data_IF_301401207953
#
_entry.id   IF_301401207953
#
_cell.length_a   1.000
_cell.length_b   1.000
_cell.length_c   1.000
_cell.angle_alpha   90.00
_cell.angle_beta   90.00
_cell.angle_gamma   90.00
#
_symmetry.space_group_name_H-M   'P 1'
#
loop_
_entity.id
_entity.type
_entity.pdbx_description
1 polymer ?
#
# COMPACT_ATOMS: atom_id res chain seq x y z
N UNK A 1 0.53 23.89 16.82
CA UNK A 1 -0.87 24.80 16.64
C UNK A 1 -2.47 24.66 17.55
N UNK A 2 -3.11 25.64 17.93
CA UNK A 2 -4.05 25.23 18.50
C UNK A 2 -5.09 24.52 17.25
N UNK A 3 -5.87 23.70 17.52
CA UNK A 3 -6.57 22.92 16.99
C UNK A 3 -7.76 23.55 16.83
N UNK A 4 -8.03 24.11 15.77
CA UNK A 4 -9.72 24.55 15.49
C UNK A 4 -10.71 24.10 16.06
N UNK A 5 -11.88 24.10 16.62
CA UNK A 5 -13.25 23.70 16.99
C UNK A 5 -13.51 22.61 15.71
N UNK A 6 -13.33 23.31 14.61
CA UNK A 6 -13.81 22.42 13.30
C UNK A 6 -12.98 21.44 13.24
N UNK A 7 -11.42 21.32 13.29
CA UNK A 7 -10.16 20.23 13.50
C UNK A 7 -11.05 19.35 14.50
N UNK A 8 -11.37 19.60 15.66
CA UNK A 8 -11.77 18.45 16.77
C UNK A 8 -12.44 18.01 16.37
N UNK A 9 -13.97 18.47 15.66
CA UNK A 9 -15.19 17.96 15.65
C UNK A 9 -14.69 16.95 13.99
N UNK A 10 -14.08 17.44 13.30
CA UNK A 10 -13.37 16.47 11.89
C UNK A 10 -13.20 15.19 12.18
N UNK A 11 -12.35 15.53 13.62
CA UNK A 11 -10.80 14.49 13.94
C UNK A 11 -12.17 12.71 14.83
N UNK A 12 -12.85 13.84 15.63
CA UNK A 12 -14.04 13.32 16.77
C UNK A 12 -14.74 12.15 15.41
N UNK A 13 -15.35 12.64 14.92
CA UNK A 13 -16.59 12.39 13.51
C UNK A 13 -15.60 11.38 12.62
N UNK A 14 -14.62 11.37 12.39
CA UNK A 14 -13.51 10.44 11.48
C UNK A 14 -13.44 9.41 12.35
N UNK A 15 -13.25 9.73 13.61
CA UNK A 15 -12.98 8.48 15.04
C UNK A 15 -14.12 7.56 15.10
N UNK A 16 -14.88 8.46 15.30
CA UNK A 16 -16.24 7.18 15.34
C UNK A 16 -16.67 6.62 14.09
N UNK A 17 -16.23 6.78 12.52
CA UNK A 17 -16.42 5.83 11.88
C UNK A 17 -15.32 4.85 12.02
N UNK A 18 -14.22 4.46 12.74
CA UNK A 18 -13.04 3.29 12.31
C UNK A 18 -13.65 2.16 12.34
N UNK A 19 -14.56 1.62 12.58
CA UNK A 19 -15.13 0.57 13.16
C UNK A 19 -16.05 0.09 11.54
N UNK A 20 -16.26 0.97 11.01
CA UNK A 20 -16.70 1.51 9.13
C UNK A 20 -15.71 0.92 8.31
N UNK A 21 -14.42 0.99 8.36
CA UNK A 21 -13.48 1.49 7.69
C UNK A 21 -13.33 0.29 6.66
N UNK A 22 -13.41 -0.83 7.02
CA UNK A 22 -12.92 -2.31 6.68
C UNK A 22 -14.05 -2.66 5.71
N UNK A 23 -15.14 -2.16 5.79
CA UNK A 23 -16.98 -2.29 5.11
C UNK A 23 -16.91 -0.87 4.26
N UNK A 24 -16.05 -0.41 4.23
CA UNK A 24 -16.31 0.62 3.29
C UNK A 24 -15.33 1.44 2.74
N UNK A 25 -15.17 0.95 1.53
CA UNK A 25 -14.05 1.16 0.63
C UNK A 25 -13.86 2.44 0.31
N UNK A 26 -15.12 3.14 -0.38
CA UNK A 26 -15.00 4.91 -0.37
C UNK A 26 -14.67 5.49 0.74
N UNK A 27 -14.52 5.08 2.03
CA UNK A 27 -14.28 5.82 3.23
C UNK A 27 -12.57 5.57 3.52
N UNK A 28 -12.27 4.50 2.93
CA UNK A 28 -10.83 4.50 2.84
C UNK A 28 -10.20 5.17 1.28
N UNK A 29 -10.55 5.24 0.40
CA UNK A 29 -10.16 6.17 -0.47
C UNK A 29 -10.67 7.63 -0.37
N UNK A 30 -11.51 7.99 0.70
CA UNK A 30 -11.85 9.39 1.38
C UNK A 30 -10.40 9.92 2.21
N UNK A 31 -9.84 8.86 3.14
CA UNK A 31 -9.27 9.14 4.15
C UNK A 31 -7.70 8.66 4.04
N UNK A 32 -7.64 8.37 2.36
CA UNK A 32 -5.83 8.69 2.15
C UNK A 32 -6.27 9.96 0.86
N UNK A 33 -7.55 10.83 0.30
CA UNK A 33 -7.64 12.00 -0.48
C UNK A 33 -7.58 10.84 -1.59
N UNK A 34 -7.72 10.27 -1.84
CA UNK A 34 -7.22 9.37 -3.34
C UNK A 34 -8.89 9.68 -4.08
N UNK A 35 -9.87 9.79 -3.78
CA UNK A 35 -10.83 10.13 -4.36
C UNK A 35 -11.49 11.72 -3.86
N UNK A 36 -12.59 12.19 -4.88
CA UNK A 36 -13.34 13.60 -4.49
C UNK A 36 -14.41 13.03 -3.21
N UNK A 37 -14.63 14.47 -2.30
CA UNK A 37 -15.44 14.24 -1.58
C UNK A 37 -16.76 14.75 -2.13
N UNK A 38 -17.81 13.62 -2.38
CA UNK A 38 -18.75 13.84 -2.51
C UNK A 38 -19.89 13.70 -2.13
N UNK A 39 -21.36 14.33 -1.85
CA UNK A 39 -22.74 13.49 -1.11
C UNK A 39 -22.80 12.67 -1.62
N UNK A 40 -23.23 12.44 -3.04
CA UNK A 40 -23.35 11.06 -3.65
C UNK A 40 -23.00 9.58 -2.88
N UNK A 41 -21.24 9.84 -2.37
CA UNK A 41 -20.61 8.63 -1.48
C UNK A 41 -20.81 9.02 -0.11
N UNK A 42 -20.80 9.94 0.06
CA UNK A 42 -21.26 10.30 1.67
C UNK A 42 -22.55 11.23 2.13
N UNK A 43 -23.79 10.85 1.98
CA UNK A 43 -24.60 11.45 2.19
C UNK A 43 -25.44 11.81 3.44
N UNK A 44 -24.57 11.32 4.60
CA UNK A 44 -24.42 11.45 5.87
C UNK A 44 -23.97 13.21 5.93
N UNK A 45 -24.37 14.29 6.39
CA UNK A 45 -24.43 15.65 6.58
C UNK A 45 -22.56 15.44 7.20
N UNK A 46 -22.71 15.44 8.44
CA UNK A 46 -21.38 15.35 9.61
C UNK A 46 -20.19 14.59 9.14
N UNK A 47 -20.59 13.45 8.00
CA UNK A 47 -19.27 12.65 7.49
C UNK A 47 -18.80 13.58 6.50
N UNK A 48 -19.96 14.15 5.45
CA UNK A 48 -19.78 14.55 4.23
C UNK A 48 -18.62 16.00 5.11
N UNK A 49 -19.06 16.54 5.63
CA UNK A 49 -18.70 17.91 5.83
C UNK A 49 -17.00 17.56 7.19
N UNK A 50 -17.05 16.39 7.51
CA UNK A 50 -15.63 16.37 8.22
C UNK A 50 -14.53 15.62 7.14
N UNK A 51 -15.01 15.25 6.27
CA UNK A 51 -14.38 14.98 5.12
C UNK A 51 -13.88 16.00 3.94
N UNK A 52 -14.47 16.44 3.90
CA UNK A 52 -14.60 18.08 3.01
C UNK A 52 -13.11 19.14 3.71
N UNK A 53 -13.42 19.23 4.91
CA UNK A 53 -12.83 19.55 6.25
C UNK A 53 -11.35 19.31 6.03
N UNK A 54 -11.11 17.33 6.08
CA UNK A 54 -10.07 16.96 5.88
C UNK A 54 -8.99 17.15 4.71
N UNK A 55 -9.60 17.01 3.30
CA UNK A 55 -9.02 17.49 2.19
C UNK A 55 -8.55 18.85 2.30
N UNK A 56 -9.13 19.64 3.00
CA UNK A 56 -8.45 21.56 3.10
C UNK A 56 -7.45 21.50 4.15
N UNK A 57 -7.49 20.88 4.77
CA UNK A 57 -6.77 20.85 6.09
C UNK A 57 -5.30 19.87 6.56
N UNK A 58 -4.33 20.89 6.43
CA UNK A 58 -3.26 20.35 6.46
C UNK A 58 -2.77 19.50 7.66
N UNK A 59 -3.29 19.92 8.76
CA UNK A 59 -2.99 19.80 10.21
C UNK A 59 -4.61 18.32 10.34
N UNK A 60 -5.10 18.29 9.54
CA UNK A 60 -6.04 16.92 9.87
C UNK A 60 -5.67 15.57 8.94
N UNK A 61 -4.88 16.17 7.91
CA UNK A 61 -4.57 14.93 6.77
C UNK A 61 -3.12 14.70 7.61
N UNK A 62 -2.28 15.40 8.28
CA UNK A 62 -1.30 14.73 8.75
C UNK A 62 -1.89 14.12 10.04
N UNK A 63 -2.67 14.42 10.59
CA UNK A 63 -3.61 13.17 11.83
C UNK A 63 -3.93 12.26 11.40
N UNK A 64 -4.81 12.25 10.12
CA UNK A 64 -5.36 11.02 9.82
C UNK A 64 -4.22 10.16 9.01
N UNK A 65 -3.47 10.76 8.27
CA UNK A 65 -2.02 9.78 7.94
C UNK A 65 -1.69 9.10 9.57
N UNK A 66 -1.10 9.95 10.11
CA UNK A 66 -0.72 8.38 11.82
C UNK A 66 -1.89 8.08 12.39
N UNK A 67 -3.20 8.73 11.98
CA UNK A 67 -4.18 7.94 12.79
C UNK A 67 -4.37 6.63 12.12
N UNK A 68 -4.66 6.22 11.20
CA UNK A 68 -5.04 5.13 9.94
C UNK A 68 -3.34 4.73 9.87
N UNK A 69 -2.37 5.13 10.45
CA UNK A 69 -0.93 4.26 10.58
C UNK A 69 -1.18 3.09 11.75
N UNK A 70 -1.59 3.91 12.67
CA UNK A 70 -1.49 3.58 14.52
C UNK A 70 -2.81 2.45 14.40
N UNK A 71 -4.04 2.98 13.67
CA UNK A 71 -5.34 2.16 13.71
C UNK A 71 -4.87 0.33 12.85
N UNK A 72 -4.00 0.72 11.48
CA UNK A 72 -3.90 -0.16 10.83
C UNK A 72 -2.16 -0.42 10.03
N UNK A 73 -1.69 -1.09 11.34
CA UNK A 73 -0.15 -1.10 11.42
C UNK A 73 0.19 -2.33 10.40
N UNK A 74 -0.62 -3.32 9.74
CA UNK A 74 -0.15 -3.69 8.38
C UNK A 74 -0.14 -2.72 7.44
N UNK A 75 -1.32 -1.79 7.35
CA UNK A 75 -0.50 -0.89 6.04
C UNK A 75 1.13 -0.28 6.17
N UNK A 76 1.13 -0.41 7.29
CA UNK A 76 2.19 0.98 7.42
C UNK A 76 3.44 -1.01 7.12
N UNK A 77 3.42 -1.82 7.40
CA UNK A 77 4.26 -2.91 7.07
C UNK A 77 4.25 -3.06 5.77
N UNK A 78 2.67 -3.01 5.19
CA UNK A 78 2.75 -3.39 3.82
C UNK A 78 3.61 -2.04 2.57
N UNK A 79 4.04 -1.09 3.04
CA UNK A 79 4.12 0.41 2.76
C UNK A 79 6.02 -0.10 2.69
N UNK A 80 6.19 -0.34 4.13
CA UNK A 80 7.67 -0.68 4.40
C UNK A 80 8.36 -1.82 3.22
N UNK A 81 7.65 -3.01 3.29
CA UNK A 81 7.77 -4.07 2.59
C UNK A 81 8.24 -3.68 0.90
N UNK A 82 6.66 -2.92 0.29
CA UNK A 82 6.61 -2.63 -1.12
C UNK A 82 8.28 -1.76 -1.15
N UNK A 83 8.44 -0.75 0.03
CA UNK A 83 9.61 -0.08 -0.40
C UNK A 83 10.95 -0.60 -0.41
N UNK A 84 10.99 -1.78 -0.13
CA UNK A 84 12.51 -2.80 -0.26
C UNK A 84 12.07 -2.98 -1.82
N UNK A 85 11.27 -2.65 -2.63
CA UNK A 85 11.57 -3.23 -4.27
C UNK A 85 11.48 -1.89 -5.43
N UNK A 86 11.89 -2.11 -6.66
CA UNK A 86 12.25 -0.79 -7.24
C UNK A 86 10.76 0.19 -8.10
N UNK A 87 9.64 -0.87 -7.86
CA UNK A 87 8.46 -0.45 -8.06
C UNK A 87 7.00 -1.75 -7.51
N UNK A 88 5.54 -1.52 -7.24
CA UNK A 88 4.41 -1.43 -6.53
C UNK A 88 4.62 -2.90 -8.04
N UNK A 89 4.44 -2.98 -8.84
CA UNK A 89 4.82 -4.16 -9.88
C UNK A 89 5.38 -5.13 -10.03
N UNK A 90 6.89 -4.81 -9.45
CA UNK A 90 7.93 -5.91 -9.20
C UNK A 90 7.68 -6.35 -8.31
N UNK A 91 7.25 -5.54 -6.83
CA UNK A 91 6.56 -6.54 -5.40
C UNK A 91 5.06 -6.94 -6.28
N UNK A 92 4.74 -6.85 -7.11
CA UNK A 92 3.03 -7.99 -7.19
C UNK A 92 3.77 -9.24 -8.15
N UNK A 93 5.03 -9.07 -8.81
CA UNK A 93 4.95 -10.09 -9.94
C UNK A 93 5.87 -11.09 -9.04
N UNK A 94 6.64 -10.87 -7.91
CA UNK A 94 7.58 -11.63 -7.19
C UNK A 94 6.63 -12.24 -6.16
N UNK A 95 5.97 -11.51 -5.41
CA UNK A 95 5.13 -11.73 -4.28
C UNK A 95 3.92 -12.61 -4.17
N UNK A 96 3.37 -12.61 -5.41
CA UNK A 96 1.81 -13.23 -6.00
C UNK A 96 2.06 -14.52 -7.31
N UNK A 97 1.93 -16.02 -6.09
CA UNK A 97 2.39 -17.17 -7.36
C UNK A 97 1.30 -17.20 -8.36
N UNK A 98 0.23 -16.74 -8.14
CA UNK A 98 -0.32 -16.72 -8.80
C UNK A 98 -0.51 -15.61 -9.96
N UNK A 99 0.30 -15.05 -10.76
CA UNK A 99 0.55 -14.04 -11.70
C UNK A 99 0.91 -14.53 -12.99
N UNK A 100 0.01 -14.35 -14.01
CA UNK A 100 0.52 -14.57 -15.44
C UNK A 100 1.98 -13.97 -15.86
N UNK A 101 2.70 -12.59 -15.04
CA UNK A 101 4.12 -12.44 -14.87
C UNK A 101 4.60 -12.63 -13.94
N UNK A 102 5.88 -13.88 -13.54
CA UNK A 102 6.48 -14.15 -12.57
C UNK A 102 8.23 -13.37 -12.48
N UNK A 103 8.44 -13.13 -11.11
CA UNK A 103 9.80 -12.92 -11.14
C UNK A 103 10.40 -13.47 -10.41
N UNK A 104 11.40 -14.45 -10.73
CA UNK A 104 12.17 -15.27 -9.68
C UNK A 104 14.10 -14.56 -9.92
N UNK A 105 14.41 -14.84 -8.82
CA UNK A 105 15.91 -14.78 -8.48
C UNK A 105 16.44 -16.53 -8.71
N UNK A 106 17.31 -16.78 -8.78
CA UNK A 106 18.60 -17.79 -8.77
C UNK A 106 20.06 -17.45 -8.51
N UNK A 107 20.77 -18.13 -8.07
CA UNK A 107 22.48 -17.99 -8.67
C UNK A 107 22.43 -19.46 -9.76
N UNK A 108 22.48 -18.66 -10.98
CA UNK A 108 23.06 -19.72 -12.01
C UNK A 108 24.44 -20.31 -11.61
N UNK A 109 24.30 -21.27 -11.28
CA UNK A 109 25.76 -22.30 -11.53
C UNK A 109 25.75 -22.25 -9.79
N UNK A 110 24.71 -21.76 -9.06
CA UNK A 110 25.42 -21.40 -8.09
C UNK A 110 26.44 -20.15 -7.67
N UNK A 111 26.82 -19.92 -8.27
CA UNK A 111 27.63 -18.35 -8.80
C UNK A 111 27.11 -16.78 -9.08
N UNK A 112 25.98 -17.28 -10.17
CA UNK A 112 25.91 -15.92 -11.12
C UNK A 112 24.47 -15.30 -10.72
N UNK A 113 24.30 -14.79 -9.80
CA UNK A 113 22.77 -13.72 -9.88
C UNK A 113 22.18 -13.07 -10.87
N UNK A 114 20.98 -14.46 -11.72
CA UNK A 114 20.21 -14.33 -12.36
C UNK A 114 18.87 -13.76 -11.61
N UNK A 115 18.14 -12.71 -12.64
CA UNK A 115 16.67 -12.53 -12.66
C UNK A 115 15.73 -13.14 -13.76
N UNK A 116 14.78 -14.06 -13.61
CA UNK A 116 14.26 -14.93 -14.53
C UNK A 116 12.47 -13.80 -14.74
N UNK A 117 11.87 -14.06 -16.22
CA UNK A 117 11.08 -13.79 -16.32
C UNK A 117 10.25 -14.55 -16.89
N UNK A 118 8.93 -15.52 -16.34
CA UNK A 118 8.67 -16.28 -16.57
C UNK A 118 9.24 -17.83 -16.65
N UNK A 119 10.15 -17.60 -16.13
CA UNK A 119 11.66 -19.10 -16.00
C UNK A 119 12.13 -19.00 -17.37
N UNK A 120 11.68 -18.22 -18.34
CA UNK A 120 12.48 -18.25 -19.69
C UNK A 120 13.06 -17.28 -19.95
N UNK A 121 13.42 -15.92 -19.79
CA UNK A 121 13.87 -14.92 -20.13
C UNK A 121 14.77 -14.28 -18.79
N UNK A 122 16.24 -14.08 -19.36
CA UNK A 122 17.17 -13.13 -17.78
C UNK A 122 16.73 -11.90 -18.01
N UNK A 123 16.94 -11.11 -17.16
CA UNK A 123 16.31 -9.67 -17.24
C UNK A 123 17.83 -9.03 -16.46
N UNK A 124 18.07 -7.84 -16.58
CA UNK A 124 19.13 -7.36 -15.80
C UNK A 124 18.41 -5.87 -15.22
N UNK A 125 16.98 -5.77 -15.99
CA UNK A 125 15.93 -4.57 -15.49
C UNK A 125 15.05 -4.74 -15.21
N UNK A 126 14.32 -4.07 -14.62
CA UNK A 126 12.68 -4.07 -14.14
C UNK A 126 11.83 -3.60 -15.43
N UNK A 127 11.25 -5.02 -15.90
CA UNK A 127 10.32 -4.44 -17.45
C UNK A 127 9.34 -3.48 -17.11
N UNK A 128 9.12 -3.12 -15.49
CA UNK A 128 8.08 -1.79 -15.59
C UNK A 128 8.49 -0.53 -15.38
N UNK A 129 10.01 -0.24 -14.41
CA UNK A 129 10.08 1.08 -14.76
C UNK A 129 11.73 1.40 -14.84
N UNK A 130 12.10 0.18 -15.22
CA UNK A 130 13.73 0.15 -15.99
C UNK A 130 14.56 0.17 -14.93
N UNK A 131 14.58 0.33 -13.68
CA UNK A 131 15.51 0.33 -13.09
C UNK A 131 16.26 -1.09 -13.17
N UNK A 132 17.85 -0.69 -12.71
CA UNK A 132 18.81 -2.22 -12.87
C UNK A 132 18.20 -2.94 -11.86
N UNK A 133 18.63 -4.19 -11.62
CA UNK A 133 17.48 -5.24 -10.70
C UNK A 133 18.91 -5.80 -9.26
N UNK A 134 19.13 -5.52 -8.43
CA UNK A 134 20.07 -5.91 -7.90
C UNK A 134 20.75 -7.52 -7.59
N UNK A 135 22.03 -7.41 -6.97
CA UNK A 135 22.55 -8.48 -7.49
C UNK A 135 22.23 -9.82 -6.38
N UNK A 136 20.76 -10.08 -5.56
CA UNK A 136 20.67 -10.35 -4.27
C UNK A 136 19.01 -10.29 -4.79
N UNK A 137 18.61 -11.33 -3.80
CA UNK A 137 16.76 -11.23 -3.79
C UNK A 137 16.37 -10.04 -3.05
N UNK A 138 15.52 -9.45 -3.29
CA UNK A 138 14.86 -8.60 -2.83
C UNK A 138 14.44 -8.78 -1.35
N UNK A 139 13.93 -10.01 -0.86
CA UNK A 139 13.62 -10.28 0.47
C UNK A 139 14.48 -11.68 0.50
N UNK A 140 15.47 -11.72 1.52
CA UNK A 140 16.21 -12.37 1.69
C UNK A 140 16.17 -14.05 2.56
N UNK A 141 14.62 -13.83 3.04
CA UNK A 141 14.46 -15.03 4.53
C UNK A 141 12.87 -15.18 3.75
N UNK A 142 12.85 -15.68 2.36
CA UNK A 142 11.46 -15.98 2.20
C UNK A 142 11.89 -17.20 1.96
N UNK A 143 11.52 -17.91 2.81
CA UNK A 143 11.79 -19.53 3.58
C UNK A 143 10.99 -19.57 2.28
N UNK A 144 10.85 -20.73 1.00
CA UNK A 144 9.50 -21.41 0.22
C UNK A 144 8.64 -21.79 1.13
N UNK A 145 7.46 -21.39 0.79
CA UNK A 145 6.10 -21.83 1.37
C UNK A 145 6.26 -22.91 1.54
N UNK A 146 6.55 -24.09 1.94
CA UNK A 146 5.91 -25.43 2.42
C UNK A 146 4.63 -26.04 1.01
N UNK A 147 5.63 -26.58 0.09
CA UNK A 147 4.50 -26.91 -1.19
C UNK A 147 3.30 -27.69 -0.59
N UNK A 148 2.30 -27.31 -0.74
CA UNK A 148 1.23 -27.76 -0.35
C UNK A 148 0.81 -28.79 -1.47
N UNK A 149 0.87 -29.66 -0.45
CA UNK A 149 1.45 -31.36 -1.22
C UNK A 149 -0.38 -31.90 -1.68
N UNK A 150 -0.81 -32.49 -2.56
CA UNK A 150 -2.23 -32.42 -3.27
C UNK A 150 -2.60 -33.44 -2.29
#
# INVERSE_FOLDING_TARGET
MPHSATCFTTRYTLSTLRDQIDERPELVMALECMIEVEEEHFPDPPTLAALSHLVQCSACQAWSAAWMDAQFPERVAWRERIARYCCSSMFAAVTKPDRIVRIGFELFRGEDPTWYLNDAICVQFCPWCGQRLPDRPFEPDLEPEPEQTP
#
